data_IF_512367504183
#
_entry.id   IF_512367504183
#
_cell.length_a   1.000
_cell.length_b   1.000
_cell.length_c   1.000
_cell.angle_alpha   90.00
_cell.angle_beta   90.00
_cell.angle_gamma   90.00
#
_symmetry.space_group_name_H-M   'P 1'
#
loop_
_entity.id
_entity.type
_entity.pdbx_description
1 polymer ?
#
# COMPACT_ATOMS: atom_id res chain seq x y z
N UNK A 1 17.45 24.75 32.18
CA UNK A 1 18.07 25.48 31.35
C UNK A 1 17.76 24.20 29.73
N UNK A 2 17.13 23.33 30.02
CA UNK A 2 16.70 21.64 29.33
C UNK A 2 15.34 22.87 28.17
N UNK A 3 14.54 23.44 28.73
CA UNK A 3 13.51 24.11 27.75
C UNK A 3 14.36 24.74 26.47
N UNK A 4 15.56 25.68 26.62
CA UNK A 4 15.51 26.36 26.14
C UNK A 4 16.43 25.37 24.65
N UNK A 5 16.99 23.95 25.10
CA UNK A 5 17.22 22.98 24.26
C UNK A 5 16.45 22.53 23.16
N UNK A 6 14.83 22.08 23.56
CA UNK A 6 14.15 21.94 22.65
C UNK A 6 13.06 23.32 21.57
N UNK A 7 13.49 24.06 21.71
CA UNK A 7 13.04 25.53 21.11
C UNK A 7 14.18 25.57 20.35
N UNK A 8 15.48 25.59 20.90
CA UNK A 8 16.30 25.55 19.83
C UNK A 8 16.56 24.13 18.82
N UNK A 9 16.79 23.16 19.26
CA UNK A 9 16.57 21.79 18.45
C UNK A 9 15.28 22.21 17.15
N UNK A 10 14.14 22.66 17.73
CA UNK A 10 13.08 23.26 16.69
C UNK A 10 13.19 23.96 15.81
N UNK A 11 14.20 25.86 16.07
CA UNK A 11 14.31 26.53 15.61
C UNK A 11 15.44 25.52 14.59
N UNK A 12 16.83 25.31 14.45
CA UNK A 12 17.85 24.43 13.80
C UNK A 12 16.60 23.41 13.04
N UNK A 13 15.73 22.92 13.08
CA UNK A 13 15.21 21.90 12.45
C UNK A 13 14.05 22.72 11.26
N UNK A 14 13.61 23.95 12.06
CA UNK A 14 12.81 24.55 11.26
C UNK A 14 13.68 25.41 10.04
N UNK A 15 14.75 26.05 10.43
CA UNK A 15 15.80 26.88 9.25
C UNK A 15 16.67 25.65 8.61
N UNK A 16 16.48 24.56 8.65
CA UNK A 16 17.01 23.17 8.15
C UNK A 16 18.42 23.65 8.20
N UNK A 17 19.28 23.43 9.70
CA UNK A 17 20.19 23.70 10.12
C UNK A 17 20.86 21.91 10.32
N UNK A 18 19.89 21.75 10.67
CA UNK A 18 20.15 20.13 10.64
C UNK A 18 20.23 18.86 9.18
N UNK A 19 21.26 17.95 8.67
CA UNK A 19 21.26 17.00 8.08
C UNK A 19 20.00 16.24 8.68
N UNK A 20 19.32 15.88 7.31
CA UNK A 20 18.35 14.50 8.15
C UNK A 20 18.93 13.71 9.49
N UNK A 21 19.86 13.00 9.42
CA UNK A 21 20.57 12.18 10.05
C UNK A 21 20.80 12.86 11.73
N UNK A 22 21.18 14.14 11.29
CA UNK A 22 21.70 15.00 12.60
C UNK A 22 20.34 15.11 13.33
N UNK A 23 18.88 15.41 12.44
CA UNK A 23 17.89 15.69 13.52
C UNK A 23 16.76 14.04 14.16
N UNK A 24 17.67 13.19 13.23
CA UNK A 24 17.03 11.77 13.97
C UNK A 24 17.90 11.63 15.49
N UNK A 25 18.79 11.57 15.09
CA UNK A 25 19.85 11.75 16.53
C UNK A 25 19.92 12.58 17.83
N UNK A 26 19.67 14.11 17.34
CA UNK A 26 18.95 15.05 17.98
C UNK A 26 17.86 14.57 18.69
N UNK A 27 17.06 14.34 17.82
CA UNK A 27 15.50 13.63 18.52
C UNK A 27 15.94 12.42 19.45
N UNK A 28 16.41 11.35 19.25
CA UNK A 28 16.73 10.24 19.90
C UNK A 28 17.30 10.80 21.38
N UNK A 29 18.34 11.66 21.16
CA UNK A 29 18.85 12.24 22.72
C UNK A 29 18.05 13.21 23.32
N UNK A 30 17.13 13.93 22.64
CA UNK A 30 16.14 14.46 23.63
C UNK A 30 14.69 13.67 23.73
N UNK A 31 14.33 12.98 23.59
CA UNK A 31 12.89 12.16 22.98
C UNK A 31 11.96 12.15 24.40
N UNK A 32 12.61 12.34 25.63
CA UNK A 32 12.26 12.38 26.95
C UNK A 32 11.60 13.49 27.21
N UNK A 33 12.62 14.90 26.85
CA UNK A 33 12.18 16.14 27.21
C UNK A 33 11.20 16.68 26.48
N UNK A 34 11.59 16.20 25.02
CA UNK A 34 10.40 16.80 23.97
C UNK A 34 9.33 16.32 24.40
N UNK A 35 8.95 14.96 25.08
CA UNK A 35 7.70 14.87 25.48
C UNK A 35 7.37 15.16 26.66
N UNK A 36 7.85 15.57 27.89
CA UNK A 36 7.62 16.28 29.01
C UNK A 36 7.25 18.01 27.71
N UNK A 37 7.84 18.32 27.35
CA UNK A 37 7.61 19.81 26.89
C UNK A 37 6.65 20.00 26.38
N UNK A 38 6.23 19.45 25.00
CA UNK A 38 5.61 19.42 23.71
C UNK A 38 4.12 18.73 24.66
N UNK A 39 3.32 19.75 24.19
CA UNK A 39 1.32 19.28 24.09
C UNK A 39 1.67 17.70 23.30
N UNK A 40 1.18 16.74 23.61
CA UNK A 40 0.83 15.78 23.06
C UNK A 40 0.45 15.58 21.64
N UNK A 41 -0.20 16.35 20.86
CA UNK A 41 -0.64 17.17 19.87
C UNK A 41 0.71 17.01 18.84
N UNK A 42 1.47 18.47 19.78
CA UNK A 42 2.38 18.67 19.08
C UNK A 42 3.59 17.78 18.92
N UNK A 43 3.99 17.00 19.97
CA UNK A 43 4.75 16.12 20.17
C UNK A 43 4.88 15.02 18.68
N UNK A 44 3.29 14.35 18.87
CA UNK A 44 3.11 13.37 17.79
C UNK A 44 3.22 13.57 16.38
N UNK A 45 2.99 15.14 15.73
CA UNK A 45 3.40 16.02 14.63
C UNK A 45 4.65 16.06 14.53
N UNK A 46 5.87 16.22 15.71
CA UNK A 46 7.07 16.67 15.66
C UNK A 46 7.69 15.83 15.34
N UNK A 47 7.72 14.30 16.18
CA UNK A 47 8.39 13.21 16.07
C UNK A 47 8.41 12.62 15.12
N UNK A 48 9.90 12.84 14.39
CA UNK A 48 10.08 11.41 13.21
C UNK A 48 9.72 10.16 12.81
N UNK A 49 9.31 9.86 11.59
CA UNK A 49 8.17 9.03 10.97
C UNK A 49 8.96 8.25 10.16
N UNK A 50 10.10 7.53 10.56
CA UNK A 50 11.19 6.41 9.81
C UNK A 50 10.84 5.65 8.50
N UNK A 51 9.40 5.35 8.76
CA UNK A 51 8.77 4.75 7.27
C UNK A 51 9.05 5.85 6.36
N UNK A 52 9.44 6.74 6.64
CA UNK A 52 8.97 7.91 5.39
C UNK A 52 10.46 8.24 5.08
N UNK A 53 11.64 7.22 5.10
CA UNK A 53 13.02 7.69 4.66
C UNK A 53 13.03 8.79 5.87
N UNK A 54 15.02 8.99 5.56
CA UNK A 54 15.23 9.76 6.29
C UNK A 54 14.85 11.60 5.57
N UNK A 55 14.71 11.95 4.78
CA UNK A 55 14.64 13.20 4.22
C UNK A 55 12.91 13.52 4.09
N UNK A 56 11.97 11.82 4.52
CA UNK A 56 10.92 12.33 4.38
C UNK A 56 10.32 12.61 5.92
N UNK A 57 10.95 12.08 6.99
CA UNK A 57 10.75 11.88 8.70
C UNK A 57 11.28 13.43 8.55
N UNK A 58 12.67 13.70 8.21
CA UNK A 58 12.74 15.29 8.70
C UNK A 58 11.77 16.52 8.04
N UNK A 59 11.32 16.10 6.57
CA UNK A 59 10.48 17.41 5.98
C UNK A 59 8.94 17.44 6.82
N UNK A 60 8.83 15.85 7.52
CA UNK A 60 7.36 15.98 8.31
C UNK A 60 7.74 17.10 9.70
N UNK A 61 8.68 16.55 10.06
CA UNK A 61 9.40 17.21 11.56
C UNK A 61 9.51 18.44 11.42
N UNK A 62 10.02 19.33 10.46
CA UNK A 62 10.15 20.23 9.95
C UNK A 62 9.08 21.22 10.02
N UNK A 63 8.03 20.75 8.96
CA UNK A 63 6.87 21.16 8.64
C UNK A 63 6.16 21.37 10.26
N UNK A 64 6.14 20.52 10.78
CA UNK A 64 5.24 20.43 12.05
C UNK A 64 6.11 21.59 13.10
N UNK A 65 7.05 21.59 13.12
CA UNK A 65 8.08 22.72 14.49
C UNK A 65 7.91 23.97 13.64
N UNK A 66 8.16 24.33 12.43
CA UNK A 66 7.46 25.74 11.80
C UNK A 66 5.49 26.09 12.66
N UNK A 67 4.83 25.09 12.47
CA UNK A 67 3.58 25.77 12.93
C UNK A 67 3.71 25.88 14.28
N UNK A 68 4.53 24.78 14.83
CA UNK A 68 4.93 24.56 16.48
C UNK A 68 4.99 26.05 16.67
N UNK A 69 6.48 26.77 16.08
CA UNK A 69 6.84 27.63 16.30
C UNK A 69 6.11 28.92 16.66
N UNK A 70 5.47 29.09 15.01
CA UNK A 70 4.22 30.35 15.02
C UNK A 70 3.18 29.78 15.88
N UNK A 71 2.91 28.87 16.42
CA UNK A 71 1.44 28.61 17.73
C UNK A 71 1.84 29.53 18.57
N UNK A 72 3.18 29.28 19.61
CA UNK A 72 3.77 30.23 20.31
C UNK A 72 4.63 31.62 20.22
N UNK A 73 4.46 32.42 18.97
CA UNK A 73 4.87 33.11 18.68
C UNK A 73 6.80 33.44 18.93
N UNK A 74 7.45 32.18 18.66
CA UNK A 74 8.57 32.05 18.46
C UNK A 74 9.31 32.46 16.99
N UNK A 75 9.86 33.48 17.09
CA UNK A 75 10.52 33.68 15.25
C UNK A 75 11.78 32.23 15.09
N UNK A 76 11.90 32.45 14.07
CA UNK A 76 12.73 31.70 13.75
C UNK A 76 13.40 31.87 11.60
N UNK A 77 14.34 31.55 11.39
CA UNK A 77 14.68 32.21 9.95
C UNK A 77 13.69 31.30 8.73
N UNK A 78 12.84 31.91 8.22
CA UNK A 78 12.41 31.20 7.37
C UNK A 78 12.84 30.79 6.37
N UNK A 79 14.44 30.88 5.87
CA UNK A 79 15.05 30.87 4.55
C UNK A 79 15.69 29.29 4.80
N UNK A 80 15.58 28.32 4.69
CA UNK A 80 16.03 26.92 4.79
C UNK A 80 17.16 26.63 4.80
N UNK A 81 18.64 26.39 4.99
CA UNK A 81 20.15 25.81 4.37
C UNK A 81 19.60 24.76 3.77
N UNK A 82 19.14 23.86 4.02
CA UNK A 82 18.25 22.31 3.59
C UNK A 82 16.84 21.83 2.95
N UNK A 83 16.85 21.78 1.98
CA UNK A 83 15.84 21.64 1.45
C UNK A 83 15.37 20.46 1.31
N UNK A 84 14.76 20.06 2.42
CA UNK A 84 13.82 18.54 2.18
C UNK A 84 13.30 18.27 1.43
N UNK A 85 12.31 18.81 1.06
CA UNK A 85 11.55 18.92 0.26
C UNK A 85 12.26 18.53 -1.32
N UNK A 86 13.04 18.79 -1.97
CA UNK A 86 13.91 18.46 -3.16
C UNK A 86 14.81 17.55 -2.74
N UNK A 87 15.54 16.68 -1.69
CA UNK A 87 16.17 15.90 -1.36
C UNK A 87 14.62 14.26 -1.68
N UNK A 88 13.71 14.82 -0.61
CA UNK A 88 12.64 13.80 -0.43
C UNK A 88 11.87 13.42 -1.78
N UNK A 89 12.08 14.64 -2.58
CA UNK A 89 11.37 14.12 -4.21
C UNK A 89 12.62 13.44 -5.21
N UNK A 90 13.87 13.88 -4.92
CA UNK A 90 15.14 12.92 -5.86
C UNK A 90 15.03 11.67 -5.02
N UNK A 91 14.75 11.59 -3.40
CA UNK A 91 14.48 10.02 -3.14
C UNK A 91 13.26 9.02 -3.76
N UNK A 92 12.12 10.26 -3.95
CA UNK A 92 11.21 9.44 -5.00
C UNK A 92 11.24 9.35 -6.62
N UNK A 93 11.93 10.32 -7.07
CA UNK A 93 12.68 10.13 -8.74
C UNK A 93 14.02 8.69 -8.27
N UNK A 94 14.43 8.68 -7.62
CA UNK A 94 15.31 7.63 -7.62
C UNK A 94 14.85 6.56 -7.32
N UNK A 95 14.08 6.14 -6.50
CA UNK A 95 13.02 5.15 -6.87
C UNK A 95 12.37 4.68 -8.07
N UNK A 96 11.86 5.66 -8.99
CA UNK A 96 11.22 5.79 -10.23
C UNK A 96 12.44 5.29 -11.15
N UNK A 97 13.74 5.21 -11.16
CA UNK A 97 14.71 5.01 -11.85
C UNK A 97 15.25 3.66 -12.03
N UNK A 98 14.99 2.90 -11.04
CA UNK A 98 15.79 2.65 -10.68
C UNK A 98 15.16 0.68 -11.32
N UNK A 99 13.63 0.45 -12.23
CA UNK A 99 12.38 -0.43 -11.77
C UNK A 99 12.91 -0.48 -13.44
N UNK A 100 13.08 0.14 -14.26
CA UNK A 100 12.75 -0.39 -15.78
C UNK A 100 13.57 -1.68 -16.41
N UNK A 101 14.55 -2.57 -15.86
CA UNK A 101 15.10 -3.11 -16.39
C UNK A 101 15.30 -4.83 -15.53
N UNK A 102 15.06 -4.70 -14.66
CA UNK A 102 15.62 -5.85 -13.62
C UNK A 102 14.35 -6.81 -13.36
N UNK A 103 13.24 -6.29 -12.98
CA UNK A 103 11.70 -6.60 -12.76
C UNK A 103 11.37 -7.91 -13.67
N UNK A 104 11.08 -6.52 -14.82
CA UNK A 104 10.07 -7.21 -15.91
C UNK A 104 10.65 -8.53 -16.50
N UNK A 105 11.95 -9.13 -16.82
CA UNK A 105 12.35 -10.77 -16.92
C UNK A 105 11.86 -11.41 -15.96
N UNK A 106 12.04 -11.01 -14.45
CA UNK A 106 11.96 -11.74 -13.53
C UNK A 106 10.04 -11.88 -13.30
N UNK A 107 9.66 -11.23 -13.93
CA UNK A 107 8.02 -11.55 -13.71
C UNK A 107 6.93 -12.34 -14.79
N UNK A 108 7.95 -12.26 -15.83
CA UNK A 108 7.45 -13.50 -17.23
C UNK A 108 7.94 -15.03 -16.33
N UNK A 109 9.29 -14.73 -16.20
CA UNK A 109 9.73 -16.32 -15.76
C UNK A 109 8.55 -16.62 -14.09
N UNK A 110 8.53 -15.68 -13.34
CA UNK A 110 7.87 -15.89 -12.08
C UNK A 110 6.34 -16.51 -12.72
N UNK A 111 5.63 -15.81 -13.20
CA UNK A 111 4.32 -15.67 -13.71
C UNK A 111 3.97 -16.66 -14.76
N UNK A 112 4.82 -17.37 -15.35
CA UNK A 112 4.59 -18.14 -17.13
C UNK A 112 3.07 -19.00 -16.73
N UNK A 113 2.88 -19.72 -15.32
CA UNK A 113 1.22 -20.19 -15.12
C UNK A 113 -0.02 -18.92 -15.22
N UNK A 114 0.86 -17.94 -14.93
CA UNK A 114 -0.47 -17.10 -14.75
C UNK A 114 -0.38 -16.58 -16.69
N UNK A 115 0.53 -16.21 -17.13
CA UNK A 115 0.50 -16.07 -18.73
C UNK A 115 0.11 -17.26 -19.88
N UNK A 116 0.25 -18.32 -19.37
CA UNK A 116 -0.48 -19.52 -19.68
C UNK A 116 -2.53 -19.69 -20.18
N UNK A 117 -2.93 -19.63 -18.79
CA UNK A 117 -3.84 -19.78 -18.42
C UNK A 117 -4.64 -18.08 -18.47
N UNK A 118 -4.24 -17.13 -18.43
CA UNK A 118 -5.15 -15.88 -18.23
C UNK A 118 -4.05 -14.51 -18.77
N UNK A 119 -3.65 -15.13 -20.12
CA UNK A 119 -2.33 -14.31 -20.95
C UNK A 119 -3.15 -12.68 -21.23
N UNK A 120 -4.90 -11.88 -21.07
CA UNK A 120 -4.98 -10.69 -20.92
C UNK A 120 -4.62 -10.51 -19.44
N UNK A 121 -5.30 -10.85 -18.33
CA UNK A 121 -5.12 -10.59 -16.99
C UNK A 121 -3.30 -9.99 -16.84
N UNK A 122 -2.49 -11.14 -17.11
CA UNK A 122 -0.71 -11.23 -16.96
C UNK A 122 -0.65 -9.94 -17.99
N UNK A 123 -0.91 -9.54 -19.10
CA UNK A 123 -0.32 -8.88 -19.92
C UNK A 123 -1.10 -6.97 -19.25
N UNK A 124 -2.01 -7.14 -18.94
CA UNK A 124 -2.76 -6.22 -17.92
C UNK A 124 -1.86 -5.47 -17.07
N UNK A 125 -1.66 -6.55 -15.94
CA UNK A 125 -0.68 -6.95 -14.68
C UNK A 125 0.58 -6.05 -14.97
N UNK A 126 1.25 -6.57 -16.15
CA UNK A 126 2.62 -6.22 -15.95
C UNK A 126 2.71 -4.70 -16.67
N UNK A 127 1.43 -4.64 -17.47
CA UNK A 127 1.57 -2.97 -17.83
C UNK A 127 1.61 -1.78 -16.50
N UNK A 128 0.36 -2.50 -16.06
CA UNK A 128 0.12 -1.31 -15.07
C UNK A 128 0.67 -1.62 -13.65
N UNK A 129 1.49 -2.82 -13.16
CA UNK A 129 2.01 -2.57 -11.84
C UNK A 129 3.00 -1.74 -11.30
N UNK A 130 2.49 -0.95 -10.17
CA UNK A 130 2.81 -0.16 -9.69
C UNK A 130 3.81 -0.54 -8.13
N UNK A 131 4.30 -0.01 -7.78
CA UNK A 131 5.85 -0.15 -6.37
C UNK A 131 5.31 -0.53 -4.83
N UNK A 132 3.63 -0.13 -5.19
CA UNK A 132 3.36 -0.66 -3.65
C UNK A 132 1.89 -1.51 -4.19
N UNK A 133 1.82 -2.44 -5.00
CA UNK A 133 0.70 -3.10 -5.79
C UNK A 133 2.02 -4.93 -5.08
N UNK A 134 0.96 -5.81 -4.89
CA UNK A 134 1.42 -7.11 -4.46
C UNK A 134 0.98 -8.19 -5.27
N UNK A 135 1.68 -8.61 -5.84
CA UNK A 135 1.82 -9.69 -7.10
C UNK A 135 2.19 -11.11 -6.39
N UNK A 136 2.00 -12.22 -5.93
CA UNK A 136 2.34 -13.45 -5.49
C UNK A 136 1.90 -14.57 -6.15
N UNK A 137 2.75 -15.52 -6.11
CA UNK A 137 2.13 -16.82 -6.52
C UNK A 137 2.95 -17.96 -6.01
N UNK A 138 3.11 -17.73 -4.36
CA UNK A 138 3.76 -18.45 -3.64
C UNK A 138 2.60 -19.62 -3.08
N UNK A 139 2.00 -19.91 -3.85
CA UNK A 139 0.20 -20.52 -3.27
C UNK A 139 1.31 -22.26 -3.68
N UNK A 140 1.36 -23.43 -2.41
CA UNK A 140 1.85 -24.27 -2.47
C UNK A 140 0.83 -25.32 -2.85
N UNK A 141 0.83 -26.17 -3.37
CA UNK A 141 0.04 -27.46 -3.84
C UNK A 141 -0.45 -27.68 -1.94
N UNK A 142 0.13 -28.11 -1.22
CA UNK A 142 -0.06 -28.49 0.47
C UNK A 142 -0.59 -27.34 0.60
N UNK A 143 -0.78 -26.05 0.51
CA UNK A 143 -1.77 -25.11 1.23
C UNK A 143 -2.54 -25.00 1.16
N UNK A 144 -2.69 -25.23 -0.57
CA UNK A 144 -3.95 -24.91 -1.36
C UNK A 144 -4.69 -26.54 -0.84
N UNK A 145 -4.28 -27.23 -1.10
CA UNK A 145 -5.40 -28.60 -0.88
C UNK A 145 -5.47 -28.86 0.67
N UNK A 146 -4.82 -28.37 1.42
CA UNK A 146 -4.76 -28.84 3.10
C UNK A 146 -6.04 -27.62 3.54
N UNK A 147 -5.96 -26.69 2.99
CA UNK A 147 -7.40 -25.67 2.80
C UNK A 147 -8.73 -26.19 3.15
N UNK A 148 -9.47 -25.23 4.42
CA UNK A 148 -10.71 -26.51 4.47
C UNK A 148 -11.73 -25.63 2.76
N UNK A 149 -11.10 -24.59 2.46
CA UNK A 149 -11.78 -24.59 1.09
C UNK A 149 -11.77 -24.91 0.11
N UNK A 150 -10.53 -25.37 0.39
CA UNK A 150 -10.60 -26.67 -1.70
C UNK A 150 -11.20 -27.65 -2.07
N UNK A 151 -12.03 -27.91 -1.33
CA UNK A 151 -13.33 -29.04 -1.49
C UNK A 151 -14.71 -28.18 -1.80
N UNK A 152 -14.48 -26.41 -1.36
CA UNK A 152 -15.43 -25.56 -2.00
C UNK A 152 -15.13 -25.31 -3.02
N UNK A 153 -14.15 -25.06 -3.47
CA UNK A 153 -13.77 -24.28 -4.78
C UNK A 153 -14.24 -24.64 -5.91
N UNK A 154 -14.40 -23.94 -6.77
CA UNK A 154 -14.48 -24.70 -8.25
C UNK A 154 -13.36 -25.21 -8.74
N UNK A 155 -12.74 -26.30 -10.11
CA UNK A 155 -11.63 -25.89 -10.92
C UNK A 155 -11.28 -25.17 -11.17
N UNK A 156 -12.19 -23.69 -11.05
CA UNK A 156 -11.60 -22.56 -12.72
C UNK A 156 -10.76 -21.55 -11.36
N UNK A 157 -11.24 -21.36 -9.95
CA UNK A 157 -10.95 -20.89 -9.10
C UNK A 157 -10.00 -21.41 -8.26
N UNK A 158 -9.61 -22.68 -8.28
CA UNK A 158 -8.38 -23.20 -7.75
C UNK A 158 -7.17 -22.82 -8.53
N UNK A 159 -7.09 -22.93 -10.15
CA UNK A 159 -6.61 -22.77 -10.94
C UNK A 159 -6.14 -21.39 -11.37
N UNK A 160 -7.09 -20.38 -10.97
CA UNK A 160 -6.55 -18.88 -10.34
C UNK A 160 -5.74 -19.32 -8.84
N UNK A 161 -6.07 -19.70 -7.95
CA UNK A 161 -5.15 -19.24 -6.96
C UNK A 161 -3.62 -20.17 -7.06
N UNK A 162 -3.69 -20.88 -7.98
CA UNK A 162 -2.93 -21.88 -8.76
C UNK A 162 -1.48 -20.96 -9.40
N UNK A 163 -2.24 -19.99 -10.29
CA UNK A 163 -1.77 -18.84 -11.20
C UNK A 163 -1.58 -17.48 -10.06
N UNK A 164 -1.33 -17.02 -8.90
CA UNK A 164 -1.69 -16.08 -7.95
C UNK A 164 -2.22 -16.29 -7.02
N UNK A 165 -1.38 -15.83 -5.88
CA UNK A 165 -1.47 -16.64 -4.73
C UNK A 165 -2.46 -15.36 -3.95
N UNK A 166 -2.08 -13.95 -4.32
CA UNK A 166 -2.47 -12.34 -3.91
C UNK A 166 -2.01 -11.36 -4.95
N UNK A 167 -3.59 -10.96 -5.24
CA UNK A 167 -3.55 -9.94 -6.18
C UNK A 167 -4.04 -8.60 -5.69
N UNK A 168 -2.99 -7.64 -5.10
CA UNK A 168 -3.06 -6.26 -4.54
C UNK A 168 -3.09 -5.13 -5.09
N UNK A 169 -3.82 -4.29 -5.67
CA UNK A 169 -3.77 -3.73 -6.83
C UNK A 169 -4.32 -2.16 -6.11
N UNK A 170 -4.45 -1.04 -6.88
CA UNK A 170 -5.25 -0.10 -6.47
C UNK A 170 -6.83 -0.27 -6.83
N UNK A 171 -7.49 -0.13 -5.55
CA UNK A 171 -8.71 -0.74 -6.10
C UNK A 171 -9.42 -2.12 -6.40
N UNK A 172 -8.50 -2.94 -5.90
CA UNK A 172 -8.16 -4.33 -5.88
C UNK A 172 -7.48 -5.43 -5.28
N UNK A 173 -8.41 -6.24 -4.03
CA UNK A 173 -7.27 -7.10 -3.34
C UNK A 173 -8.28 -8.39 -3.45
N UNK A 174 -7.55 -9.45 -4.02
CA UNK A 174 -7.73 -10.40 -3.99
C UNK A 174 -6.88 -11.44 -3.36
N UNK A 175 -7.39 -12.44 -2.06
CA UNK A 175 -6.01 -13.45 -1.57
C UNK A 175 -6.37 -14.91 -0.89
N UNK A 176 -5.84 -15.54 -1.29
CA UNK A 176 -6.50 -16.89 -0.74
C UNK A 176 -6.67 -17.28 0.78
N UNK A 177 -5.88 -16.21 1.57
CA UNK A 177 -5.70 -15.91 3.05
C UNK A 177 -6.87 -15.49 3.57
N UNK A 178 -7.53 -14.54 2.39
CA UNK A 178 -8.80 -14.14 2.59
C UNK A 178 -9.74 -14.70 2.66
N UNK A 179 -9.95 -15.98 2.17
CA UNK A 179 -11.02 -16.66 1.97
C UNK A 179 -12.07 -17.07 3.06
N UNK A 180 -12.87 -16.38 3.26
CA UNK A 180 -14.52 -16.27 4.25
C UNK A 180 -15.58 -16.83 3.70
N UNK A 181 -16.10 -17.89 4.42
CA UNK A 181 -17.28 -18.16 4.30
C UNK A 181 -18.80 -17.33 4.79
N UNK A 182 -19.50 -17.20 4.17
CA UNK A 182 -20.42 -16.08 4.81
C UNK A 182 -21.89 -16.31 4.05
N UNK A 183 -22.72 -17.27 4.97
CA UNK A 183 -23.55 -18.08 4.92
C UNK A 183 -23.38 -19.18 3.37
N UNK A 184 -24.45 -18.63 2.28
CA UNK A 184 -24.05 -19.44 1.13
C UNK A 184 -22.84 -18.98 -0.18
N UNK A 185 -21.89 -17.84 0.49
CA UNK A 185 -20.84 -17.43 -0.09
C UNK A 185 -19.52 -17.66 0.37
N UNK A 186 -18.67 -17.48 -0.61
CA UNK A 186 -17.27 -17.14 -0.45
C UNK A 186 -16.48 -15.98 -0.79
N UNK A 187 -16.04 -15.00 0.08
CA UNK A 187 -16.01 -14.05 -0.42
C UNK A 187 -14.31 -14.32 -0.66
N UNK A 188 -13.97 -13.72 -1.86
CA UNK A 188 -12.77 -14.16 -2.48
C UNK A 188 -11.65 -13.13 -1.96
N UNK A 189 -12.31 -11.57 -2.24
CA UNK A 189 -11.65 -10.95 -2.03
C UNK A 189 -12.01 -9.27 -1.87
N UNK A 190 -11.91 -8.31 -3.05
CA UNK A 190 -12.68 -6.95 -2.94
C UNK A 190 -12.03 -6.22 -4.24
N UNK A 191 -12.85 -6.03 -4.98
CA UNK A 191 -12.89 -4.81 -6.00
C UNK A 191 -14.03 -3.63 -6.18
N UNK A 192 -13.14 -2.63 -5.87
CA UNK A 192 -14.02 -0.98 -5.71
C UNK A 192 -14.74 -0.77 -6.85
N UNK A 193 -15.27 -1.19 -7.45
CA UNK A 193 -16.58 -0.78 -8.61
C UNK A 193 -17.35 0.36 -7.98
N UNK A 194 -17.96 0.26 -7.29
CA UNK A 194 -18.60 1.46 -7.07
C UNK A 194 -18.65 2.09 -5.27
N UNK A 195 -18.14 1.55 -4.41
CA UNK A 195 -17.27 2.19 -3.39
C UNK A 195 -16.04 1.36 -2.51
N UNK A 196 -15.57 2.23 -2.19
CA UNK A 196 -14.15 1.64 -1.28
C UNK A 196 -14.91 0.47 -0.44
N UNK A 197 -13.93 -0.57 -0.68
CA UNK A 197 -14.73 -1.88 0.10
C UNK A 197 -15.71 -2.79 -0.46
N UNK A 198 -15.95 -3.05 -1.61
CA UNK A 198 -16.47 -3.02 -2.40
C UNK A 198 -16.67 -4.93 -2.60
N UNK A 199 -17.33 -5.73 -2.32
CA UNK A 199 -16.57 -7.17 -2.06
C UNK A 199 -16.88 -8.10 -3.03
N UNK A 200 -15.71 -8.93 -3.69
CA UNK A 200 -16.00 -10.27 -4.36
C UNK A 200 -16.37 -11.38 -3.67
N UNK A 201 -17.60 -12.15 -4.33
CA UNK A 201 -18.01 -13.67 -3.59
C UNK A 201 -17.79 -14.71 -5.07
N UNK A 202 -17.99 -16.25 -4.73
CA UNK A 202 -18.33 -16.88 -5.32
C UNK A 202 -19.29 -17.78 -4.49
N UNK A 203 -20.06 -18.66 -4.83
CA UNK A 203 -20.55 -19.88 -4.44
C UNK A 203 -20.40 -21.09 -4.24
N UNK A 204 -20.09 -21.96 -3.36
CA UNK A 204 -19.24 -23.10 -3.22
C UNK A 204 -19.69 -24.40 -4.61
N UNK A 205 -18.64 -24.39 -5.18
CA UNK A 205 -18.76 -25.54 -6.83
C UNK A 205 -19.31 -24.69 -7.69
N UNK A 206 -19.21 -23.46 -7.81
CA UNK A 206 -19.84 -22.75 -8.97
C UNK A 206 -18.89 -22.02 -9.81
N UNK A 207 -18.93 -21.55 -10.85
CA UNK A 207 -17.96 -20.66 -11.66
C UNK A 207 -18.64 -19.24 -11.60
N UNK A 208 -19.64 -19.09 -10.90
CA UNK A 208 -20.09 -17.15 -10.99
C UNK A 208 -19.54 -16.50 -9.99
N UNK A 209 -19.62 -15.44 -10.63
CA UNK A 209 -19.14 -14.29 -9.59
C UNK A 209 -20.02 -13.26 -9.27
N UNK A 210 -19.96 -13.36 -7.97
CA UNK A 210 -20.84 -12.25 -7.31
C UNK A 210 -20.40 -10.96 -6.82
N UNK A 211 -21.07 -9.64 -7.02
CA UNK A 211 -20.56 -8.77 -6.57
C UNK A 211 -21.16 -8.01 -5.71
N UNK A 212 -20.76 -7.70 -4.03
CA UNK A 212 -21.65 -7.02 -3.71
C UNK A 212 -21.23 -5.37 -3.37
N UNK A 213 -22.43 -4.74 -3.52
CA UNK A 213 -22.41 -3.43 -3.53
C UNK A 213 -22.65 -3.40 -2.32
N UNK A 214 -21.91 -2.42 -1.76
CA UNK A 214 -21.88 -2.43 0.34
C UNK A 214 -22.21 -1.03 0.24
N UNK A 215 -22.49 -0.06 -0.37
CA UNK A 215 -23.22 1.12 -0.81
C UNK A 215 -24.49 1.02 -0.46
N UNK A 216 -25.06 0.10 -1.35
CA UNK A 216 -26.39 -0.33 -1.34
C UNK A 216 -27.01 -1.65 -0.94
N UNK A 217 -25.83 -2.54 -0.38
CA UNK A 217 -26.03 -3.74 0.51
C UNK A 217 -26.78 -4.38 -0.30
N UNK A 218 -26.08 -4.53 -1.97
CA UNK A 218 -26.78 -5.75 -2.39
C UNK A 218 -25.96 -6.83 -3.35
N UNK A 219 -26.06 -7.74 -3.64
CA UNK A 219 -25.24 -8.74 -3.80
C UNK A 219 -25.88 -9.56 -5.85
N UNK A 220 -25.00 -9.10 -6.64
CA UNK A 220 -25.80 -9.21 -7.85
C UNK A 220 -24.58 -10.41 -8.38
N UNK A 221 -25.01 -10.82 -9.71
CA UNK A 221 -24.08 -12.07 -10.36
C UNK A 221 -23.17 -10.78 -11.27
N UNK A 222 -22.25 -10.62 -11.44
CA UNK A 222 -21.00 -9.79 -12.24
C UNK A 222 -20.96 -10.67 -13.18
N UNK A 223 -20.35 -12.15 -13.33
CA UNK A 223 -20.05 -13.02 -14.58
C UNK A 223 -20.79 -14.00 -13.84
N UNK A 224 -21.15 -15.41 -15.03
CA UNK A 224 -21.73 -16.70 -14.58
C UNK A 224 -20.37 -17.64 -15.24
N UNK A 225 -19.39 -16.76 -15.42
CA UNK A 225 -17.68 -17.92 -15.11
C UNK A 225 -16.80 -16.56 -15.29
N UNK A 226 -16.52 -17.68 -13.86
CA UNK A 226 -14.95 -17.50 -13.55
C UNK A 226 -13.82 -16.75 -14.18
N UNK A 227 -13.42 -17.67 -15.49
CA UNK A 227 -12.31 -17.18 -16.30
C UNK A 227 -12.75 -16.42 -16.80
N UNK A 228 -14.45 -16.13 -17.41
CA UNK A 228 -14.17 -14.68 -18.20
C UNK A 228 -14.72 -13.68 -17.49
N UNK A 229 -14.95 -14.00 -16.21
CA UNK A 229 -14.71 -12.66 -15.24
C UNK A 229 -12.96 -12.11 -15.22
N UNK A 230 -12.13 -13.43 -15.15
CA UNK A 230 -10.52 -13.16 -15.30
C UNK A 230 -10.03 -12.14 -16.06
N UNK A 231 -10.47 -12.75 -17.28
CA UNK A 231 -10.03 -12.36 -18.60
C UNK A 231 -10.49 -11.05 -19.06
N UNK A 232 -11.48 -10.96 -19.12
CA UNK A 232 -12.21 -9.95 -19.31
C UNK A 232 -12.24 -9.01 -17.99
N UNK A 233 -13.40 -8.94 -17.11
CA UNK A 233 -13.80 -7.70 -16.48
C UNK A 233 -12.51 -7.55 -15.51
N UNK A 234 -11.57 -8.35 -14.80
CA UNK A 234 -10.78 -7.92 -13.72
C UNK A 234 -9.85 -7.67 -14.79
N UNK A 235 -9.32 -8.41 -15.73
CA UNK A 235 -8.62 -7.23 -16.87
C UNK A 235 -8.74 -5.85 -17.37
N UNK A 236 -10.03 -5.80 -17.28
CA UNK A 236 -10.36 -4.57 -17.94
C UNK A 236 -10.24 -3.34 -17.02
N UNK A 237 -10.50 -3.95 -15.29
CA UNK A 237 -10.99 -3.12 -14.17
C UNK A 237 -9.21 -2.52 -13.80
N UNK A 238 -8.32 -3.70 -13.96
CA UNK A 238 -6.75 -3.21 -13.97
C UNK A 238 -6.67 -1.97 -14.52
N UNK A 239 -7.34 -2.01 -16.16
CA UNK A 239 -6.23 -1.31 -17.03
C UNK A 239 -6.90 -0.07 -17.40
N UNK A 240 -8.28 0.10 -16.51
CA UNK A 240 -8.94 1.67 -16.38
C UNK A 240 -8.88 2.15 -15.19
N UNK A 241 -8.22 1.66 -13.84
CA UNK A 241 -7.91 2.14 -13.00
C UNK A 241 -6.64 2.56 -12.38
N UNK A 242 -6.10 2.63 -13.38
CA UNK A 242 -4.11 3.23 -13.51
C UNK A 242 -3.96 4.35 -13.54
#
# INVERSE_FOLDING_TARGET
>A
METNNIINGLKHLSEGLFLPEEWIDWWKQNEKFAKQFLPPRWYLKIKPKMPQGLMGAALISQNAAREYLKSINQSYNENSQINYMEGWRKQIDDISLNYDKVDIIDFDLKFTKLKQSYPNLFAVIKKHLLQNDIVENNLTEEKLTSSFFYKLLHSDVITFFYCISQLKMEGIFIDFNMLELREEYIKIGELWLNSDGDELYIKPHETSVYFHDIGKNQIHIINKSFNLFIENDLSRFVSENV
#
